data_IF_853783938848
#
_entry.id   IF_853783938848
#
_cell.length_a   1.000
_cell.length_b   1.000
_cell.length_c   1.000
_cell.angle_alpha   90.00
_cell.angle_beta   90.00
_cell.angle_gamma   90.00
#
_symmetry.space_group_name_H-M   'P 1'
#
loop_
_entity.id
_entity.type
_entity.pdbx_description
1 polymer ?
#
# COMPACT_ATOMS: atom_id res chain seq x y z
N UNK A 1 0.11 -9.38 -24.11
CA UNK A 1 -0.85 -10.16 -23.55
C UNK A 1 -0.34 -10.23 -21.86
N UNK A 2 -1.94 -9.81 -20.83
CA UNK A 2 -1.36 -10.23 -19.56
C UNK A 2 -0.75 -11.17 -19.00
N UNK A 3 0.16 -11.32 -18.33
CA UNK A 3 0.68 -12.87 -17.83
C UNK A 3 -0.16 -13.37 -16.91
N UNK A 4 -0.56 -14.66 -17.13
CA UNK A 4 -1.85 -15.70 -16.06
C UNK A 4 -0.40 -16.26 -15.26
N UNK A 5 -0.62 -16.30 -13.79
CA UNK A 5 0.01 -16.73 -12.91
C UNK A 5 -0.68 -17.86 -12.18
N UNK A 6 -0.22 -19.19 -12.49
CA UNK A 6 -1.33 -20.23 -12.34
C UNK A 6 -0.45 -21.31 -10.78
N UNK A 7 0.68 -21.18 -10.43
CA UNK A 7 1.10 -21.33 -9.11
C UNK A 7 1.98 -20.58 -8.62
N UNK A 8 2.72 -20.96 -7.10
CA UNK A 8 3.62 -20.64 -6.33
C UNK A 8 4.78 -20.10 -6.60
N UNK A 9 5.32 -20.96 -7.30
CA UNK A 9 6.35 -20.77 -8.00
C UNK A 9 6.52 -19.69 -9.53
N UNK A 10 5.64 -19.97 -10.20
CA UNK A 10 4.98 -18.69 -11.16
C UNK A 10 5.17 -16.95 -10.19
N UNK A 11 4.47 -16.97 -9.06
CA UNK A 11 3.97 -16.05 -8.47
C UNK A 11 5.87 -15.57 -8.00
N UNK A 12 6.56 -16.43 -7.28
CA UNK A 12 7.73 -16.06 -6.81
C UNK A 12 8.50 -15.58 -7.79
N UNK A 13 8.71 -15.92 -8.45
CA UNK A 13 9.48 -16.11 -10.27
C UNK A 13 9.19 -14.46 -10.56
N UNK A 14 7.77 -14.30 -11.05
CA UNK A 14 7.30 -12.55 -10.75
C UNK A 14 7.37 -11.71 -10.13
N UNK A 15 7.59 -11.67 -8.95
CA UNK A 15 7.88 -10.80 -8.34
C UNK A 15 9.35 -10.91 -7.89
N UNK A 16 10.21 -11.82 -8.17
CA UNK A 16 11.48 -11.80 -7.68
C UNK A 16 12.47 -11.38 -8.97
N UNK A 17 11.27 -10.80 -10.24
CA UNK A 17 11.66 -9.95 -11.46
C UNK A 17 11.16 -9.01 -11.58
N UNK A 18 10.35 -8.32 -10.61
CA UNK A 18 9.89 -7.06 -10.63
C UNK A 18 11.07 -6.19 -10.78
N UNK A 19 10.44 -5.24 -11.80
CA UNK A 19 11.14 -4.01 -12.08
C UNK A 19 10.70 -2.60 -11.85
N UNK A 20 9.42 -2.72 -11.44
CA UNK A 20 8.68 -2.08 -10.85
C UNK A 20 8.92 -0.87 -9.55
N UNK A 21 9.03 -0.08 -9.02
CA UNK A 21 8.93 -0.11 -7.25
C UNK A 21 7.90 0.15 -6.74
N UNK A 22 7.91 -0.80 -5.91
CA UNK A 22 6.61 -1.23 -5.16
C UNK A 22 6.62 -0.62 -3.37
N UNK A 23 6.10 -0.15 -3.47
CA UNK A 23 6.13 0.85 -2.01
C UNK A 23 4.78 0.43 -1.14
N UNK A 24 5.00 -0.06 0.15
CA UNK A 24 4.11 -0.44 1.21
C UNK A 24 3.96 0.73 1.78
N UNK A 25 2.54 1.60 2.16
CA UNK A 25 2.34 2.83 2.89
C UNK A 25 1.69 2.86 3.67
N UNK A 26 2.02 2.80 5.47
CA UNK A 26 1.24 2.50 6.37
C UNK A 26 1.89 3.11 7.77
N UNK A 27 0.98 3.27 8.64
CA UNK A 27 1.54 4.16 9.72
C UNK A 27 3.03 3.58 10.21
N UNK A 28 2.63 1.68 10.51
CA UNK A 28 3.95 1.12 10.64
C UNK A 28 4.31 -0.17 9.61
N UNK A 29 5.43 -0.97 9.80
CA UNK A 29 5.60 -1.76 8.65
C UNK A 29 5.36 -3.29 9.06
N UNK A 30 4.93 -3.29 10.26
CA UNK A 30 4.86 -4.31 10.59
C UNK A 30 4.09 -5.60 10.37
N UNK A 31 2.72 -5.08 9.30
CA UNK A 31 1.59 -5.79 8.65
C UNK A 31 2.34 -6.58 7.72
N UNK A 32 3.38 -6.36 6.99
CA UNK A 32 4.08 -6.77 5.61
C UNK A 32 5.63 -7.38 6.01
N UNK A 33 5.98 -7.37 7.10
CA UNK A 33 7.31 -7.64 7.10
C UNK A 33 7.49 -8.90 6.57
N UNK A 34 8.57 -8.83 6.05
CA UNK A 34 9.81 -9.63 4.87
C UNK A 34 9.04 -9.68 3.41
N UNK A 35 7.99 -9.19 3.09
CA UNK A 35 7.50 -9.13 1.73
C UNK A 35 8.75 -8.72 0.77
N UNK A 36 9.28 -7.41 1.48
CA UNK A 36 10.72 -7.31 0.84
C UNK A 36 12.04 -7.91 0.46
N UNK A 37 12.16 -8.97 0.58
CA UNK A 37 13.13 -10.19 0.59
C UNK A 37 12.06 -11.19 -0.59
N UNK A 38 10.97 -10.94 -0.55
CA UNK A 38 9.71 -11.64 -1.91
C UNK A 38 10.18 -10.81 -3.19
N UNK A 39 9.32 -9.49 -2.64
CA UNK A 39 9.51 -8.73 -3.74
C UNK A 39 10.93 -7.89 -4.40
N UNK A 40 11.28 -7.83 -5.69
CA UNK A 40 12.55 -6.84 -5.64
C UNK A 40 11.70 -5.48 -5.91
N UNK A 41 12.56 -4.75 -5.56
CA UNK A 41 12.44 -3.35 -5.45
C UNK A 41 11.04 -2.87 -4.93
N UNK A 42 10.79 -3.16 -3.65
CA UNK A 42 9.89 -3.35 -2.45
C UNK A 42 10.18 -2.39 -1.79
N UNK A 43 9.90 -1.61 -0.70
CA UNK A 43 9.89 -0.35 0.01
C UNK A 43 8.86 -0.23 0.98
N UNK A 44 9.25 0.31 2.24
CA UNK A 44 8.19 0.34 3.35
C UNK A 44 7.76 2.04 3.51
N UNK A 45 7.28 2.54 3.75
CA UNK A 45 6.87 3.98 3.73
C UNK A 45 5.88 4.52 5.32
N UNK A 46 6.95 4.40 5.79
CA UNK A 46 5.93 4.54 7.67
C UNK A 46 6.03 5.77 8.21
N UNK A 47 5.05 6.29 8.71
CA UNK A 47 5.14 6.90 9.84
C UNK A 47 5.49 7.02 10.87
N UNK A 48 6.16 5.63 11.40
CA UNK A 48 6.53 5.39 12.69
C UNK A 48 7.71 4.09 12.33
N UNK A 49 8.85 4.26 12.36
CA UNK A 49 10.13 3.68 12.24
C UNK A 49 10.49 2.55 13.29
N UNK A 50 10.09 1.65 13.06
CA UNK A 50 9.95 0.04 14.25
C UNK A 50 11.66 -0.36 14.36
N UNK A 51 12.48 0.01 13.57
CA UNK A 51 14.00 -0.22 13.63
C UNK A 51 14.71 0.43 13.86
N UNK A 52 14.54 1.93 14.57
CA UNK A 52 15.37 2.77 14.65
C UNK A 52 16.25 2.99 13.46
N UNK A 53 15.90 3.65 12.18
CA UNK A 53 16.32 3.38 11.06
C UNK A 53 17.10 3.17 10.45
N UNK A 54 17.39 1.41 11.36
CA UNK A 54 18.47 0.69 10.49
C UNK A 54 17.93 -0.23 9.55
N UNK A 55 16.53 -0.42 9.41
CA UNK A 55 16.14 -1.41 8.25
C UNK A 55 16.53 -0.76 6.89
N UNK A 56 16.82 -1.37 5.67
CA UNK A 56 17.77 -0.77 4.22
C UNK A 56 16.52 -0.21 3.64
N UNK A 57 15.33 -1.22 3.89
CA UNK A 57 14.11 -0.97 2.93
C UNK A 57 13.22 -0.27 3.82
N UNK A 58 12.97 0.18 4.64
CA UNK A 58 12.03 1.25 5.41
C UNK A 58 12.31 2.74 5.47
N UNK A 59 11.81 3.47 4.85
CA UNK A 59 11.70 5.20 4.72
C UNK A 59 10.54 5.94 5.46
N UNK A 60 11.52 6.66 6.56
CA UNK A 60 10.41 6.67 7.65
C UNK A 60 10.58 8.74 7.16
N UNK A 61 9.75 9.51 6.96
CA UNK A 61 10.07 11.16 7.16
C UNK A 61 10.10 11.62 8.15
N UNK A 62 10.62 12.87 8.16
CA UNK A 62 10.60 13.90 9.74
C UNK A 62 9.62 13.81 9.39
N UNK A 63 8.94 14.28 11.25
CA UNK A 63 7.90 14.80 11.42
C UNK A 63 7.82 16.23 11.20
N UNK A 64 6.52 16.77 10.22
CA UNK A 64 5.71 17.73 9.75
C UNK A 64 4.38 18.38 10.75
N UNK A 65 4.43 19.52 10.85
CA UNK A 65 2.91 19.96 11.32
C UNK A 65 1.57 19.42 10.31
N UNK A 66 0.72 18.86 11.30
CA UNK A 66 -0.49 18.14 10.65
C UNK A 66 -1.68 18.13 11.72
N UNK A 67 -2.77 17.96 11.04
CA UNK A 67 -4.42 18.06 11.84
C UNK A 67 -4.05 16.68 12.62
N UNK A 68 -4.60 16.39 13.66
CA UNK A 68 -4.86 15.02 14.72
C UNK A 68 -5.49 14.05 13.89
N UNK A 69 -4.45 13.29 13.72
CA UNK A 69 -4.79 12.04 12.57
C UNK A 69 -6.45 11.22 13.45
N UNK A 70 -7.32 10.61 12.72
CA UNK A 70 -9.01 10.74 13.24
C UNK A 70 -8.49 8.87 12.44
N UNK A 71 -8.05 8.46 11.79
CA UNK A 71 -7.92 7.70 10.80
C UNK A 71 -6.61 6.92 10.61
N UNK A 72 -6.12 5.80 10.31
CA UNK A 72 -4.80 5.19 9.17
C UNK A 72 -5.10 5.68 8.00
N UNK A 73 -5.96 6.10 7.49
CA UNK A 73 -5.99 6.58 6.03
C UNK A 73 -5.68 8.11 5.82
N UNK A 74 -5.80 8.82 7.23
CA UNK A 74 -4.58 9.78 7.40
C UNK A 74 -3.71 9.92 7.81
N UNK A 75 -3.29 9.26 8.27
CA UNK A 75 -1.92 9.20 8.21
C UNK A 75 -1.22 8.69 6.97
N UNK A 76 -1.97 7.69 5.85
CA UNK A 76 -1.44 7.60 4.44
C UNK A 76 -1.41 8.57 4.05
N UNK A 77 -2.81 9.41 4.16
CA UNK A 77 -2.59 11.02 3.11
C UNK A 77 -1.85 11.97 3.80
N UNK A 78 -1.19 11.28 4.58
CA UNK A 78 -0.44 12.79 5.53
C UNK A 78 1.07 12.23 4.60
N UNK A 79 1.34 10.88 4.68
CA UNK A 79 2.32 10.50 4.33
C UNK A 79 2.24 10.79 2.67
N UNK A 80 1.59 10.54 1.96
CA UNK A 80 1.52 10.90 0.08
C UNK A 80 1.90 12.09 0.16
N UNK A 81 1.59 13.34 0.81
CA UNK A 81 1.33 14.94 0.78
C UNK A 81 2.99 15.45 1.31
N UNK A 82 3.71 14.30 1.85
CA UNK A 82 4.91 15.21 2.75
C UNK A 82 5.90 14.98 1.45
N UNK A 83 7.16 15.79 0.96
CA UNK A 83 7.32 16.03 0.43
C UNK A 83 8.68 15.53 0.73
N UNK A 84 9.41 14.97 1.55
CA UNK A 84 10.29 13.80 1.81
C UNK A 84 9.91 12.40 0.96
N UNK A 85 8.75 12.39 1.26
CA UNK A 85 8.18 10.99 0.68
C UNK A 85 8.07 10.83 -0.89
N UNK A 86 7.52 12.30 -1.27
CA UNK A 86 7.32 12.40 -2.90
C UNK A 86 8.92 12.68 -3.22
N UNK A 87 9.73 12.95 -2.41
CA UNK A 87 10.83 12.95 -3.33
C UNK A 87 11.61 11.70 -3.72
N UNK A 88 11.26 10.88 -2.45
CA UNK A 88 12.11 9.50 -2.01
C UNK A 88 11.35 8.73 -3.01
N UNK A 89 10.42 8.69 -3.93
CA UNK A 89 9.47 8.43 -5.10
C UNK A 89 9.71 8.93 -6.09
N UNK A 90 9.99 9.75 -6.47
CA UNK A 90 10.76 10.65 -7.59
C UNK A 90 11.60 10.28 -7.98
N UNK A 91 12.65 10.26 -7.05
CA UNK A 91 14.12 9.47 -6.83
C UNK A 91 14.62 8.49 -7.44
N UNK A 92 13.86 7.54 -7.23
CA UNK A 92 13.88 6.36 -7.04
C UNK A 92 13.29 5.77 -8.46
N UNK A 93 12.15 6.68 -8.91
CA UNK A 93 11.59 6.78 -10.76
C UNK A 93 10.45 5.49 -10.73
N UNK A 94 11.05 5.19 -12.35
CA UNK A 94 9.80 3.53 -12.83
C UNK A 94 8.39 4.34 -12.40
N UNK A 95 7.63 3.08 -12.48
CA UNK A 95 5.91 3.71 -12.35
C UNK A 95 6.12 2.89 -10.82
N UNK A 96 5.85 3.67 -10.06
CA UNK A 96 5.28 3.07 -8.48
C UNK A 96 3.92 1.89 -8.55
N UNK A 97 4.00 1.50 -7.49
CA UNK A 97 2.96 0.78 -7.23
C UNK A 97 3.15 0.87 -5.83
N UNK A 98 1.47 1.05 -5.43
CA UNK A 98 1.54 1.17 -3.92
C UNK A 98 0.48 0.16 -3.59
N UNK A 99 0.79 -0.43 -2.52
CA UNK A 99 0.13 -1.10 -1.31
C UNK A 99 -0.57 -0.36 -0.09
N UNK A 100 -1.41 -0.24 0.12
CA UNK A 100 -2.00 -0.41 1.28
C UNK A 100 -3.26 -1.14 2.13
N UNK A 101 -3.26 -1.25 3.42
CA UNK A 101 -4.27 -2.15 3.93
C UNK A 101 -5.52 -0.94 4.07
N UNK A 102 -5.29 -0.15 4.33
CA UNK A 102 -6.03 1.16 4.78
C UNK A 102 -5.92 2.39 4.13
N UNK A 103 -7.25 2.30 3.28
CA UNK A 103 -6.81 3.73 2.26
C UNK A 103 -8.63 3.84 1.91
N UNK A 104 -8.49 5.94 2.05
CA UNK A 104 -9.91 6.07 1.43
C UNK A 104 -9.98 6.68 -0.02
N UNK A 105 -10.73 7.00 -0.72
CA UNK A 105 -10.45 7.82 -1.81
C UNK A 105 -9.63 8.85 -2.10
N UNK A 106 -9.22 9.56 -0.71
CA UNK A 106 -8.44 10.84 -1.06
C UNK A 106 -7.29 9.96 -1.17
N UNK A 107 -6.65 9.04 -0.57
CA UNK A 107 -5.39 8.09 -0.95
C UNK A 107 -5.25 7.84 -2.09
N UNK A 108 -6.40 7.63 -3.43
CA UNK A 108 -5.99 7.18 -4.70
C UNK A 108 -6.06 8.21 -5.29
N UNK A 109 -6.87 9.10 -5.11
CA UNK A 109 -6.37 10.67 -5.51
C UNK A 109 -4.96 10.93 -5.38
N UNK A 110 -4.42 11.05 -4.36
CA UNK A 110 -3.11 11.67 -4.00
C UNK A 110 -2.18 10.44 -5.04
N UNK A 111 -2.35 9.42 -4.98
CA UNK A 111 -1.38 7.92 -5.52
C UNK A 111 -1.49 8.59 -7.26
N UNK A 112 -2.99 8.64 -7.56
CA UNK A 112 -3.16 8.78 -8.86
C UNK A 112 -2.23 10.08 -9.28
N UNK A 113 -1.70 11.30 -8.44
CA UNK A 113 -1.55 12.20 -8.62
C UNK A 113 0.08 11.97 -8.61
N UNK A 114 1.09 11.37 -8.41
CA UNK A 114 2.11 10.80 -8.24
C UNK A 114 2.39 9.70 -9.28
N UNK A 115 1.44 9.64 -10.05
CA UNK A 115 1.25 8.64 -11.48
C UNK A 115 1.51 7.04 -10.71
N UNK A 116 1.21 6.64 -9.57
CA UNK A 116 1.03 5.51 -8.72
C UNK A 116 -0.15 4.56 -9.28
N UNK A 117 0.12 3.23 -9.63
CA UNK A 117 -1.35 2.28 -9.56
C UNK A 117 -0.90 1.92 -7.98
N UNK A 118 -2.60 2.00 -7.67
CA UNK A 118 -2.33 1.09 -6.39
C UNK A 118 -3.18 -0.36 -6.71
N UNK A 119 -2.51 -1.23 -6.02
CA UNK A 119 -2.70 -2.65 -6.25
C UNK A 119 -3.56 -3.35 -5.23
N UNK A 120 -5.19 -2.63 -5.18
CA UNK A 120 -6.20 -2.83 -4.68
C UNK A 120 -7.24 -2.90 -5.05
N UNK A 121 -7.97 -3.41 -5.09
CA UNK A 121 -9.72 -2.80 -5.63
C UNK A 121 -9.96 -1.24 -4.85
N UNK A 122 -10.85 -0.10 -5.83
CA UNK A 122 -11.09 1.09 -5.57
C UNK A 122 -11.83 0.82 -3.99
N UNK A 123 -11.36 1.68 -3.17
CA UNK A 123 -12.00 2.43 -2.14
C UNK A 123 -13.33 2.29 -1.91
N UNK A 124 -13.84 2.51 -2.22
CA UNK A 124 -15.58 2.44 -2.73
C UNK A 124 -16.14 0.92 -2.56
N UNK A 125 -15.18 0.30 -3.16
CA UNK A 125 -15.48 -0.78 -2.99
C UNK A 125 -14.80 -2.07 -1.88
N UNK A 126 -14.44 -1.68 -1.18
CA UNK A 126 -13.91 -2.47 0.02
C UNK A 126 -14.45 -1.00 1.70
N UNK A 127 -14.88 -0.47 0.69
CA UNK A 127 -15.80 0.78 2.39
C UNK A 127 -16.97 -0.09 2.30
N UNK A 128 -17.59 -0.64 0.81
CA UNK A 128 -19.18 -1.45 0.58
C UNK A 128 -18.62 -2.80 1.18
N UNK A 129 -17.33 -3.73 1.60
CA UNK A 129 -17.32 -4.62 1.87
C UNK A 129 -16.71 -4.81 3.19
N UNK A 130 -16.13 -3.61 3.58
CA UNK A 130 -16.40 -3.22 5.30
C UNK A 130 -17.34 -3.05 6.14
N UNK A 131 -18.70 -2.69 5.29
CA UNK A 131 -20.25 -2.65 6.01
C UNK A 131 -20.63 -4.13 6.32
N UNK A 132 -21.10 -4.41 7.38
CA UNK A 132 -21.01 -5.82 8.44
C UNK A 132 -22.44 -5.88 7.47
N UNK A 133 -23.62 -5.49 7.22
CA UNK A 133 -24.62 -6.11 6.52
C UNK A 133 -24.41 -6.37 5.25
N UNK A 134 -23.97 -5.17 4.67
CA UNK A 134 -23.17 -5.47 2.96
C UNK A 134 -22.81 -6.67 3.06
N UNK A 135 -21.95 -7.41 3.95
CA UNK A 135 -21.09 -8.52 3.33
C UNK A 135 -21.37 -9.67 3.80
N UNK A 136 -22.60 -9.46 4.89
CA UNK A 136 -23.41 -10.73 5.04
C UNK A 136 -24.66 -10.41 3.81
N UNK A 137 -24.96 -9.59 3.45
CA UNK A 137 -25.94 -9.88 2.27
C UNK A 137 -25.04 -10.10 0.82
N UNK A 138 -23.57 -10.02 0.73
CA UNK A 138 -22.80 -10.34 -0.29
C UNK A 138 -22.39 -11.86 -0.39
N UNK A 139 -22.27 -12.31 1.01
CA UNK A 139 -22.19 -13.25 1.36
C UNK A 139 -22.92 -14.42 0.81
N UNK A 140 -24.30 -14.17 1.39
CA UNK A 140 -25.61 -14.94 1.39
C UNK A 140 -25.85 -14.72 -0.24
N UNK A 141 -25.58 -14.08 -1.04
CA UNK A 141 -25.74 -14.30 -1.99
C UNK A 141 -24.82 -14.90 -3.21
N UNK A 142 -23.60 -15.11 -2.92
CA UNK A 142 -23.16 -15.97 -3.18
C UNK A 142 -22.90 -17.34 -2.43
N UNK A 143 -24.03 -17.76 -1.64
CA UNK A 143 -24.13 -19.32 -1.16
C UNK A 143 -23.06 -19.69 0.11
N UNK A 144 -23.03 -18.21 0.62
CA UNK A 144 -21.98 -18.82 1.64
C UNK A 144 -22.74 -17.76 2.86
N UNK A 145 -23.10 -19.17 4.04
CA UNK A 145 -23.81 -18.41 5.26
C UNK A 145 -23.04 -18.09 5.94
N UNK A 146 -23.75 -17.16 7.13
CA UNK A 146 -23.19 -16.01 7.60
C UNK A 146 -24.03 -15.70 8.61
#
# INVERSE_FOLDING_TARGET
MPTVLKNISEIRRFFHRNEDPVYFISATNFNLLGLDEWVKNFKYICYIDCYGGKHPNVFCPSEQPHAEFQSIEDINNYLLQHKEVIDFIKRRGGKPKFVFLMFDEETERLSKELGADVWFPKAKLRTKMDNKIETVRIGNKAGVPS
#
